data_IF_998257198865
#
_entry.id   IF_998257198865
#
_cell.length_a   1.000
_cell.length_b   1.000
_cell.length_c   1.000
_cell.angle_alpha   90.00
_cell.angle_beta   90.00
_cell.angle_gamma   90.00
#
_symmetry.space_group_name_H-M   'P 1'
#
loop_
_entity.id
_entity.type
_entity.pdbx_description
1 polymer ?
#
# COMPACT_ATOMS: atom_id res chain seq x y z
N UNK A 1 -28.08 28.14 20.26
CA UNK A 1 -28.12 26.61 19.38
C UNK A 1 -27.36 25.42 20.33
N UNK A 2 -28.23 24.51 20.86
CA UNK A 2 -27.34 23.18 21.93
C UNK A 2 -26.26 22.73 20.77
N UNK A 3 -24.82 22.56 20.88
CA UNK A 3 -23.50 22.13 20.58
C UNK A 3 -24.06 20.72 20.00
N UNK A 4 -23.90 19.82 18.51
CA UNK A 4 -24.49 19.28 17.88
C UNK A 4 -23.75 17.88 18.36
N UNK A 5 -23.04 18.15 18.69
CA UNK A 5 -21.22 17.14 19.37
C UNK A 5 -22.01 15.97 20.58
N UNK A 6 -22.56 16.51 21.43
CA UNK A 6 -22.68 15.56 22.46
C UNK A 6 -23.45 14.59 21.59
N UNK A 7 -24.91 14.79 21.01
CA UNK A 7 -26.08 14.34 20.49
C UNK A 7 -24.64 13.23 19.21
N UNK A 8 -23.92 13.80 18.39
CA UNK A 8 -22.78 12.80 17.64
C UNK A 8 -22.78 11.66 18.46
N UNK A 9 -21.37 12.17 19.48
CA UNK A 9 -20.86 11.43 20.32
C UNK A 9 -22.08 10.07 21.23
N UNK A 10 -23.12 10.50 21.21
CA UNK A 10 -23.72 9.42 21.52
C UNK A 10 -24.42 8.68 20.68
N UNK A 11 -24.70 9.51 19.09
CA UNK A 11 -25.56 8.93 18.37
C UNK A 11 -24.32 7.63 18.03
N UNK A 12 -22.94 7.89 17.63
CA UNK A 12 -22.26 7.19 17.20
C UNK A 12 -21.64 5.95 17.90
N UNK A 13 -21.82 6.39 19.84
CA UNK A 13 -21.66 5.02 20.12
C UNK A 13 -23.10 3.69 20.47
N UNK A 14 -24.03 4.50 20.25
CA UNK A 14 -25.21 3.66 20.02
C UNK A 14 -24.86 2.66 18.94
N UNK A 15 -24.27 3.45 17.84
CA UNK A 15 -24.08 2.59 16.69
C UNK A 15 -22.55 1.45 16.90
N UNK A 16 -22.04 1.40 18.15
CA UNK A 16 -20.86 0.50 18.56
C UNK A 16 -21.54 -0.57 17.94
N UNK A 17 -20.18 -1.31 17.38
CA UNK A 17 -20.35 -3.07 16.80
C UNK A 17 -20.89 -3.18 15.14
N UNK A 18 -21.67 -1.61 14.50
CA UNK A 18 -22.39 -1.51 13.09
C UNK A 18 -21.31 -2.79 12.21
N UNK A 19 -19.59 -2.72 12.64
CA UNK A 19 -18.55 -2.90 11.22
C UNK A 19 -18.75 -2.31 10.32
N UNK A 20 -19.55 -1.69 9.77
CA UNK A 20 -19.54 -0.89 8.41
C UNK A 20 -19.94 0.54 8.25
N UNK A 21 -19.24 0.95 7.93
CA UNK A 21 -18.11 2.15 7.60
C UNK A 21 -19.27 2.90 7.23
N UNK A 22 -19.10 2.69 5.75
CA UNK A 22 -20.23 3.33 4.58
C UNK A 22 -21.87 3.23 5.17
N UNK A 23 -22.25 2.27 5.91
CA UNK A 23 -23.70 2.31 6.83
C UNK A 23 -23.58 3.47 8.09
N UNK A 24 -22.19 3.11 8.74
CA UNK A 24 -22.30 4.75 9.66
C UNK A 24 -22.38 5.94 9.30
N UNK A 25 -21.62 6.26 7.75
CA UNK A 25 -21.22 7.45 7.52
C UNK A 25 -22.84 7.70 7.03
N UNK A 26 -23.56 6.66 6.23
CA UNK A 26 -24.93 7.59 6.06
C UNK A 26 -26.10 7.01 7.15
N UNK A 27 -25.70 7.05 8.14
CA UNK A 27 -26.68 7.59 9.21
C UNK A 27 -26.18 8.47 9.90
N UNK A 28 -24.96 9.11 10.41
CA UNK A 28 -24.36 10.28 10.57
C UNK A 28 -25.09 11.29 9.68
N UNK A 29 -24.80 11.20 8.27
CA UNK A 29 -24.88 12.12 7.23
C UNK A 29 -26.30 12.45 6.88
N UNK A 30 -27.23 11.84 7.57
CA UNK A 30 -28.81 12.19 7.09
C UNK A 30 -28.94 12.44 8.47
N UNK A 31 -28.56 11.92 10.01
CA UNK A 31 -29.47 12.31 11.30
C UNK A 31 -28.90 13.91 11.22
N UNK A 32 -27.30 13.94 11.06
CA UNK A 32 -26.94 15.57 11.17
C UNK A 32 -26.75 16.97 10.33
N UNK A 33 -27.34 15.89 8.72
CA UNK A 33 -27.72 16.85 7.31
C UNK A 33 -26.48 17.24 6.98
N UNK A 34 -25.19 16.76 6.83
CA UNK A 34 -23.77 16.80 6.76
C UNK A 34 -23.61 17.00 5.42
N UNK A 35 -23.06 17.93 4.86
CA UNK A 35 -22.59 18.46 3.45
C UNK A 35 -21.20 17.08 3.35
N UNK A 36 -20.75 17.08 1.85
CA UNK A 36 -20.22 15.99 2.14
C UNK A 36 -19.15 16.96 0.73
N UNK A 37 -17.20 16.95 1.32
CA UNK A 37 -16.65 17.02 0.83
C UNK A 37 -15.47 15.93 0.87
N UNK A 38 -15.86 15.43 -0.78
CA UNK A 38 -14.96 13.66 -0.93
C UNK A 38 -15.26 12.86 0.13
N UNK A 39 -14.36 12.62 1.12
CA UNK A 39 -14.52 11.84 2.28
C UNK A 39 -14.69 12.19 3.53
N UNK A 40 -14.87 13.33 3.49
CA UNK A 40 -15.05 14.37 5.29
C UNK A 40 -16.63 14.74 4.82
N UNK A 41 -17.20 14.64 5.98
CA UNK A 41 -18.61 15.22 5.81
C UNK A 41 -18.75 16.35 6.66
N UNK A 42 -19.27 17.38 6.63
CA UNK A 42 -19.38 18.42 7.78
C UNK A 42 -20.56 19.53 7.93
N UNK A 43 -20.38 20.17 8.56
CA UNK A 43 -21.77 21.24 9.19
C UNK A 43 -21.17 22.28 9.27
N UNK A 44 -21.30 23.49 10.25
CA UNK A 44 -21.32 24.60 10.34
C UNK A 44 -20.17 24.55 12.09
N UNK A 45 -20.68 23.26 12.52
CA UNK A 45 -20.34 22.96 14.03
C UNK A 45 -19.03 21.70 13.97
N UNK A 46 -18.96 20.77 13.53
CA UNK A 46 -18.07 20.01 13.00
C UNK A 46 -17.91 19.31 11.86
N UNK A 47 -16.74 18.70 11.16
CA UNK A 47 -16.49 17.71 10.19
C UNK A 47 -15.88 16.17 10.76
N UNK A 48 -16.28 15.51 10.10
CA UNK A 48 -16.19 14.30 10.60
C UNK A 48 -15.57 12.96 9.29
N UNK A 49 -14.29 12.48 9.91
CA UNK A 49 -13.52 11.34 8.75
C UNK A 49 -14.33 9.80 9.24
N UNK A 50 -14.59 9.17 8.65
CA UNK A 50 -14.72 7.62 8.85
C UNK A 50 -14.12 6.83 7.90
N UNK A 51 -13.13 6.07 9.17
CA UNK A 51 -12.11 5.20 8.71
C UNK A 51 -12.54 3.83 9.47
N UNK A 52 -12.09 2.73 8.66
CA UNK A 52 -12.39 0.97 9.65
C UNK A 52 -11.18 0.20 9.33
N UNK A 53 -10.94 -0.13 10.23
CA UNK A 53 -9.91 -1.28 10.94
C UNK A 53 -10.52 -2.12 11.50
N UNK A 54 -10.34 -3.33 11.27
CA UNK A 54 -10.09 -4.77 12.71
C UNK A 54 -9.83 -4.24 14.17
N UNK A 55 -9.11 -3.44 14.14
CA UNK A 55 -7.99 -2.94 15.04
C UNK A 55 -7.94 -1.75 16.02
N UNK A 56 -8.17 -1.69 16.55
CA UNK A 56 -7.82 -0.24 17.24
C UNK A 56 -7.20 1.01 16.85
N UNK A 57 -5.47 0.41 16.60
CA UNK A 57 -4.76 0.95 15.67
C UNK A 57 -5.27 0.59 14.43
N UNK A 58 -4.89 1.91 13.49
CA UNK A 58 -4.85 2.01 11.98
C UNK A 58 -4.03 3.27 11.64
N UNK A 59 -3.23 2.59 10.66
CA UNK A 59 -2.55 3.64 9.55
C UNK A 59 -3.03 4.12 7.93
N UNK A 60 -4.29 4.05 8.34
CA UNK A 60 -5.24 4.26 6.68
C UNK A 60 -5.13 5.85 7.13
N UNK A 61 -5.01 6.12 5.61
CA UNK A 61 -4.65 8.04 5.30
C UNK A 61 -6.20 8.64 5.92
N UNK A 62 -6.32 9.58 6.52
CA UNK A 62 -7.72 9.97 7.13
C UNK A 62 -8.10 11.41 6.01
N UNK A 63 -6.97 12.50 5.97
CA UNK A 63 -7.29 13.51 5.36
C UNK A 63 -5.86 13.93 4.50
N UNK A 64 -5.84 14.91 3.47
CA UNK A 64 -4.71 15.44 3.50
C UNK A 64 -4.48 16.55 4.08
N UNK A 65 -3.85 17.79 4.28
CA UNK A 65 -3.32 18.43 5.33
C UNK A 65 -3.99 19.92 4.93
N UNK A 66 -4.08 20.07 3.18
CA UNK A 66 -4.57 20.83 2.39
C UNK A 66 -6.52 21.26 2.96
N UNK A 67 -6.99 19.81 3.20
CA UNK A 67 -8.01 19.49 2.94
C UNK A 67 -8.36 19.60 4.81
N UNK A 68 -7.55 18.99 5.62
CA UNK A 68 -7.43 19.73 7.12
C UNK A 68 -7.76 21.06 7.02
N UNK A 69 -6.73 21.70 6.41
CA UNK A 69 -6.76 23.44 6.75
C UNK A 69 -8.25 24.35 6.57
N UNK A 70 -9.23 23.24 5.85
CA UNK A 70 -10.57 23.99 5.51
C UNK A 70 -11.29 23.90 7.02
N UNK A 71 -10.83 22.92 7.77
CA UNK A 71 -12.27 22.62 8.84
C UNK A 71 -11.53 22.46 9.90
N UNK A 72 -10.24 22.91 10.15
CA UNK A 72 -9.16 23.16 11.40
C UNK A 72 -10.15 24.08 12.31
N UNK A 73 -10.89 24.91 11.68
CA UNK A 73 -11.45 26.37 12.51
C UNK A 73 -12.42 25.24 13.52
N UNK A 74 -12.82 23.99 13.23
CA UNK A 74 -13.78 23.36 13.71
C UNK A 74 -13.65 21.74 14.37
N UNK A 75 -13.94 20.97 15.26
CA UNK A 75 -13.39 19.42 15.57
C UNK A 75 -13.95 18.69 14.49
N UNK A 76 -12.55 18.58 14.24
CA UNK A 76 -12.40 17.46 13.17
C UNK A 76 -12.32 16.43 13.63
N UNK A 77 -13.20 15.52 13.30
CA UNK A 77 -13.63 14.31 13.96
C UNK A 77 -12.86 13.20 13.20
N UNK A 78 -11.98 12.27 13.80
CA UNK A 78 -11.80 10.51 13.12
C UNK A 78 -12.39 9.59 13.80
N UNK A 79 -13.44 9.36 13.14
CA UNK A 79 -14.17 8.09 13.33
C UNK A 79 -13.73 6.95 13.09
N UNK A 80 -12.95 6.34 13.68
CA UNK A 80 -12.50 5.03 13.33
C UNK A 80 -13.93 3.62 13.45
N UNK A 81 -14.59 2.89 12.38
CA UNK A 81 -14.89 2.11 12.87
C UNK A 81 -14.55 0.54 13.26
N UNK A 82 -14.70 -0.01 14.00
CA UNK A 82 -14.44 -1.55 13.90
C UNK A 82 -15.28 -2.60 14.42
N UNK A 83 -15.08 -3.86 14.67
CA UNK A 83 -16.18 -5.31 15.09
C UNK A 83 -16.43 -4.51 16.23
N UNK A 84 -16.24 -4.32 17.03
CA UNK A 84 -16.87 -3.72 18.48
C UNK A 84 -17.35 -3.24 18.73
N UNK A 85 -16.50 -1.56 18.41
CA UNK A 85 -16.63 -0.32 18.64
C UNK A 85 -16.55 1.02 18.06
N UNK A 86 -16.88 2.24 17.72
CA UNK A 86 -16.49 3.00 17.30
C UNK A 86 -15.61 4.05 18.24
N UNK A 87 -14.08 4.13 17.49
CA UNK A 87 -13.14 4.92 18.31
C UNK A 87 -13.82 6.42 17.63
N UNK A 88 -13.60 7.55 18.36
CA UNK A 88 -13.44 8.84 18.33
C UNK A 88 -12.34 9.61 18.67
N UNK A 89 -11.63 10.13 17.64
CA UNK A 89 -10.46 11.09 17.95
C UNK A 89 -10.46 12.63 17.59
N UNK A 90 -10.37 13.37 18.39
CA UNK A 90 -10.09 14.38 17.67
C UNK A 90 -8.79 14.96 16.59
N UNK A 91 -8.80 14.93 15.60
CA UNK A 91 -7.76 15.21 14.59
C UNK A 91 -7.44 16.55 13.91
N UNK A 92 -7.66 17.86 14.66
CA UNK A 92 -6.86 18.76 14.48
C UNK A 92 -5.81 19.26 14.53
N UNK A 93 -5.11 19.92 13.73
CA UNK A 93 -3.65 20.12 13.69
C UNK A 93 -2.96 20.05 15.27
N UNK A 94 -3.27 20.91 15.83
CA UNK A 94 -2.98 20.15 17.14
C UNK A 94 -2.60 18.99 17.62
N UNK A 95 -3.64 17.92 17.34
CA UNK A 95 -3.41 16.81 17.60
C UNK A 95 -3.10 16.02 16.83
N UNK A 96 -1.74 16.04 15.90
CA UNK A 96 -1.07 15.70 14.91
C UNK A 96 0.49 15.58 15.43
N UNK A 97 0.96 14.05 15.73
CA UNK A 97 2.30 14.14 15.17
C UNK A 97 3.15 15.01 14.48
N UNK A 98 2.74 14.49 13.00
CA UNK A 98 3.24 14.67 11.59
C UNK A 98 2.78 14.82 10.64
N UNK A 99 2.96 15.05 9.62
CA UNK A 99 2.48 14.58 8.27
C UNK A 99 3.46 13.86 7.67
N UNK A 100 2.46 13.09 6.70
CA UNK A 100 2.99 11.59 5.91
C UNK A 100 4.35 11.89 5.07
N UNK A 101 5.36 11.20 5.17
CA UNK A 101 6.74 10.96 4.62
C UNK A 101 6.55 11.36 3.46
N UNK A 102 5.47 11.34 2.56
CA UNK A 102 5.70 11.96 1.42
C UNK A 102 5.26 12.86 0.79
N UNK A 103 5.48 13.79 1.96
CA UNK A 103 5.27 15.24 1.66
C UNK A 103 6.47 15.97 1.62
N UNK A 104 7.93 15.92 0.62
CA UNK A 104 8.98 16.06 0.38
C UNK A 104 9.16 17.91 0.38
N UNK A 105 7.51 18.28 -0.24
CA UNK A 105 7.78 19.65 -0.97
C UNK A 105 6.44 20.65 0.67
N UNK A 106 6.68 19.58 1.58
CA UNK A 106 5.62 20.56 2.78
C UNK A 106 6.54 21.58 3.53
N UNK A 107 6.08 22.50 3.32
CA UNK A 107 6.67 24.10 3.96
C UNK A 107 5.29 24.86 4.12
N UNK A 108 5.86 25.78 5.41
CA UNK A 108 4.45 26.85 5.51
C UNK A 108 4.09 27.56 4.20
N UNK A 109 4.61 27.79 3.28
CA UNK A 109 3.92 28.39 2.19
C UNK A 109 3.60 27.36 0.99
N UNK A 110 3.97 25.72 1.19
CA UNK A 110 3.11 24.95 0.77
C UNK A 110 2.67 23.54 1.31
N UNK A 111 1.02 23.74 1.28
CA UNK A 111 1.11 22.93 2.16
C UNK A 111 0.08 21.80 1.60
N UNK A 112 1.41 20.47 1.45
CA UNK A 112 1.01 19.71 0.68
C UNK A 112 1.21 18.07 1.75
N UNK A 113 0.62 16.91 1.43
CA UNK A 113 0.77 15.85 2.20
C UNK A 113 -0.64 15.39 2.85
N UNK A 114 -0.20 13.78 3.51
CA UNK A 114 -1.43 13.44 4.42
C UNK A 114 -1.37 12.73 5.37
N UNK A 115 -1.53 13.29 6.34
CA UNK A 115 -1.86 12.39 7.91
C UNK A 115 -2.70 11.36 7.92
N UNK A 116 -2.05 9.90 8.49
CA UNK A 116 -2.62 8.58 8.73
C UNK A 116 -3.19 8.51 9.98
N UNK A 117 -3.61 7.46 10.51
CA UNK A 117 -4.57 7.20 11.85
C UNK A 117 -3.71 7.55 12.58
N UNK A 118 -2.09 7.10 12.28
CA UNK A 118 -1.57 6.54 13.54
C UNK A 118 -0.62 7.88 14.13
N UNK A 119 -0.77 8.72 13.18
CA UNK A 119 -0.29 10.18 13.26
C UNK A 119 -1.19 11.22 13.70
N UNK A 120 -2.15 10.59 13.87
CA UNK A 120 -3.11 11.44 15.57
C UNK A 120 -2.58 10.68 17.30
N UNK A 121 -2.23 12.10 17.68
CA UNK A 121 -1.83 11.63 18.88
C UNK A 121 -3.14 11.08 19.89
N UNK A 122 -2.63 9.72 20.31
CA UNK A 122 -3.72 9.19 21.74
C UNK A 122 -3.63 10.30 22.68
N UNK A 123 -2.71 10.54 23.16
CA UNK A 123 -2.99 11.22 24.36
C UNK A 123 -1.97 12.87 24.43
N UNK A 124 -2.58 13.91 24.74
CA UNK A 124 -2.21 15.58 24.37
C UNK A 124 -1.68 15.38 26.03
N UNK A 125 0.05 16.27 25.85
CA UNK A 125 0.37 16.88 27.17
C UNK A 125 0.75 18.04 26.73
N UNK A 126 0.27 18.53 27.72
CA UNK A 126 0.58 20.52 27.98
C UNK A 126 2.25 20.81 28.15
N UNK A 127 2.70 20.13 28.81
CA UNK A 127 3.49 20.66 29.46
C UNK A 127 4.62 19.02 29.65
N UNK A 128 6.01 18.65 29.23
CA UNK A 128 6.89 17.73 29.62
C UNK A 128 6.28 16.92 31.37
N UNK A 129 5.89 15.68 31.68
CA UNK A 129 5.60 15.59 32.69
C UNK A 129 4.49 15.90 33.44
N UNK A 130 3.40 16.49 32.78
CA UNK A 130 2.10 16.76 33.00
C UNK A 130 1.26 15.63 32.80
N UNK A 131 0.13 15.15 33.74
CA UNK A 131 -1.04 14.23 32.80
C UNK A 131 -1.78 14.33 31.80
N UNK A 132 -1.20 13.52 30.67
CA UNK A 132 -1.87 13.58 29.45
C UNK A 132 -3.23 14.09 29.58
N UNK A 133 -3.30 14.20 28.67
CA UNK A 133 -5.50 14.49 27.90
C UNK A 133 -5.05 13.68 27.31
N UNK A 134 -6.31 12.15 27.81
CA UNK A 134 -6.64 10.90 26.41
C UNK A 134 -7.56 11.78 25.24
N UNK A 135 -6.90 11.58 24.16
CA UNK A 135 -8.04 11.85 22.68
C UNK A 135 -9.20 10.94 22.69
N UNK A 136 -10.25 10.87 23.33
CA UNK A 136 -11.03 10.24 23.00
C UNK A 136 -12.71 11.01 22.97
N UNK A 137 -13.28 10.90 22.66
CA UNK A 137 -15.15 11.06 22.79
C UNK A 137 -15.30 11.94 24.51
N UNK A 138 -14.63 11.26 25.30
CA UNK A 138 -15.17 12.51 26.59
C UNK A 138 -14.25 13.55 26.59
N UNK A 139 -13.26 13.82 25.93
CA UNK A 139 -12.46 14.66 26.13
C UNK A 139 -12.15 15.58 24.76
N UNK A 140 -12.87 14.92 23.92
CA UNK A 140 -12.98 15.81 22.67
C UNK A 140 -13.60 17.48 22.77
N UNK A 141 -14.32 17.92 22.92
CA UNK A 141 -14.44 19.40 23.39
C UNK A 141 -13.54 20.11 24.16
N UNK A 142 -13.06 19.41 25.09
CA UNK A 142 -11.64 19.79 25.94
C UNK A 142 -10.73 20.25 25.08
N UNK A 143 -10.19 19.11 24.47
CA UNK A 143 -8.95 18.98 23.11
C UNK A 143 -9.16 20.22 22.18
N UNK A 144 -10.15 20.35 21.76
CA UNK A 144 -11.06 21.46 20.63
C UNK A 144 -10.28 22.67 21.04
N UNK A 145 -11.04 22.69 22.72
CA UNK A 145 -11.02 24.38 23.06
C UNK A 145 -9.35 24.51 23.04
N UNK A 146 -8.32 23.52 23.43
CA UNK A 146 -6.83 23.93 23.43
C UNK A 146 -6.39 24.20 22.03
N UNK A 147 -7.03 23.15 21.26
CA UNK A 147 -6.32 23.71 19.77
C UNK A 147 -6.81 24.83 19.11
N UNK A 148 -8.23 25.56 19.77
CA UNK A 148 -8.85 27.12 19.15
C UNK A 148 -8.04 28.21 19.70
N UNK A 149 -7.18 27.89 20.33
CA UNK A 149 -6.16 29.43 21.03
C UNK A 149 -5.19 29.18 19.84
N UNK A 150 -4.83 27.59 18.94
CA UNK A 150 -3.60 28.01 18.44
C UNK A 150 -4.02 27.90 16.97
N UNK A 151 -5.03 27.37 16.26
CA UNK A 151 -5.11 27.34 15.36
C UNK A 151 -4.40 26.45 14.16
N UNK A 152 -4.75 26.28 13.11
CA UNK A 152 -4.02 25.53 11.80
C UNK A 152 -2.42 26.23 11.75
N UNK A 153 -2.98 27.52 11.82
CA UNK A 153 -1.23 28.28 11.32
C UNK A 153 -0.22 28.13 12.51
N UNK A 154 -0.43 28.51 13.31
CA UNK A 154 0.25 28.15 14.85
C UNK A 154 0.76 26.94 14.80
N UNK A 155 0.10 25.71 14.53
CA UNK A 155 0.43 24.09 14.07
C UNK A 155 1.53 24.19 13.22
N UNK A 156 1.32 24.92 11.77
CA UNK A 156 1.79 24.36 10.59
C UNK A 156 3.22 24.40 10.75
N UNK A 157 4.17 25.83 11.25
CA UNK A 157 5.85 25.18 11.58
C UNK A 157 6.47 23.78 12.11
N UNK A 158 5.42 23.66 13.30
CA UNK A 158 5.81 22.13 14.18
C UNK A 158 5.70 21.05 13.45
N UNK A 159 4.70 21.14 12.62
CA UNK A 159 4.42 19.86 11.30
C UNK A 159 5.58 19.84 10.58
N UNK A 160 5.72 20.79 10.30
CA UNK A 160 6.87 20.71 9.09
C UNK A 160 7.68 20.59 9.82
N UNK A 161 8.51 21.40 11.04
CA UNK A 161 9.31 20.61 11.20
C UNK A 161 9.77 19.53 11.80
N UNK A 162 8.79 18.62 12.17
CA UNK A 162 8.36 17.35 12.74
C UNK A 162 8.25 16.09 11.69
N UNK A 163 7.85 16.95 10.43
CA UNK A 163 7.69 16.02 9.26
C UNK A 163 9.47 15.71 8.78
N UNK A 164 10.28 17.28 8.68
CA UNK A 164 11.32 17.30 7.88
C UNK A 164 12.18 16.99 9.03
N UNK A 165 12.27 16.46 10.04
CA UNK A 165 13.33 15.89 11.07
C UNK A 165 12.71 14.75 11.41
N UNK A 166 12.30 13.57 10.38
CA UNK A 166 11.74 12.04 10.57
C UNK A 166 13.29 11.53 9.87
N UNK A 167 13.75 10.79 10.96
CA UNK A 167 15.00 10.21 10.74
C UNK A 167 14.72 9.20 9.89
N UNK A 168 15.51 8.77 9.10
CA UNK A 168 15.21 7.50 8.02
C UNK A 168 15.24 6.09 8.96
N UNK A 169 14.49 5.19 8.80
CA UNK A 169 14.23 3.98 10.21
C UNK A 169 14.87 2.35 8.78
N UNK A 170 15.34 2.85 7.79
CA UNK A 170 15.61 1.66 7.11
C UNK A 170 16.96 1.32 7.15
N UNK A 171 17.57 0.06 7.06
CA UNK A 171 18.44 -0.13 6.53
C UNK A 171 18.81 -0.68 4.92
N UNK A 172 19.63 0.09 4.58
CA UNK A 172 19.96 0.10 2.68
C UNK A 172 21.08 -1.04 3.14
N UNK A 173 20.56 -1.84 1.63
CA UNK A 173 21.26 -3.36 1.28
C UNK A 173 22.74 -2.15 0.72
N UNK A 174 23.89 -2.69 1.68
CA UNK A 174 25.44 -2.27 1.43
C UNK A 174 25.90 -3.04 0.42
N UNK A 175 25.98 -2.93 -0.74
CA UNK A 175 26.51 -3.48 -2.13
C UNK A 175 28.10 -3.24 -1.96
N UNK A 176 29.10 -4.52 -1.50
CA UNK A 176 30.56 -4.47 -1.66
C UNK A 176 30.48 -4.93 -2.88
N UNK A 177 32.07 -4.67 -3.11
CA UNK A 177 32.56 -5.14 -4.11
C UNK A 177 32.61 -6.34 -4.74
N UNK A 178 32.33 -7.30 -3.89
CA UNK A 178 31.99 -8.89 -4.23
C UNK A 178 30.42 -8.84 -4.77
N UNK A 179 29.84 -8.25 -4.14
CA UNK A 179 27.77 -7.98 -4.28
C UNK A 179 28.23 -7.61 -5.78
N UNK A 180 28.91 -6.48 -6.21
CA UNK A 180 29.10 -5.64 -7.61
C UNK A 180 29.09 -6.68 -8.63
N UNK A 181 29.79 -7.51 -8.58
CA UNK A 181 30.25 -8.66 -9.44
C UNK A 181 29.03 -9.85 -9.61
N UNK A 182 28.56 -10.23 -8.41
CA UNK A 182 27.31 -11.11 -8.43
C UNK A 182 26.13 -10.79 -9.32
N UNK A 183 25.81 -8.87 -8.50
CA UNK A 183 24.88 -8.14 -9.26
C UNK A 183 24.95 -8.50 -10.80
N UNK A 184 26.00 -7.81 -11.15
CA UNK A 184 26.29 -7.50 -12.55
C UNK A 184 26.50 -8.25 -14.07
N UNK A 185 26.77 -9.56 -13.02
CA UNK A 185 26.16 -10.77 -13.62
C UNK A 185 24.98 -11.69 -13.84
N UNK A 186 24.07 -10.67 -12.81
CA UNK A 186 22.52 -11.42 -13.12
C UNK A 186 21.84 -11.34 -14.58
N UNK A 187 22.33 -10.30 -15.67
CA UNK A 187 21.78 -10.31 -17.06
C UNK A 187 21.76 -11.84 -17.35
N UNK A 188 23.14 -12.08 -17.56
CA UNK A 188 23.72 -13.56 -18.15
C UNK A 188 23.08 -14.43 -17.01
N UNK A 189 22.46 -15.15 -16.15
CA UNK A 189 22.30 -15.75 -15.32
C UNK A 189 20.33 -16.21 -15.75
N UNK A 190 20.27 -14.95 -16.02
CA UNK A 190 18.53 -14.68 -16.16
C UNK A 190 18.97 -15.43 -17.80
N UNK A 191 19.51 -14.75 -18.96
CA UNK A 191 19.42 -15.24 -19.88
C UNK A 191 19.49 -16.83 -20.10
N UNK A 192 20.41 -17.24 -19.44
CA UNK A 192 20.67 -18.86 -19.41
C UNK A 192 19.49 -19.22 -19.10
N UNK A 193 19.19 -18.86 -17.81
CA UNK A 193 17.72 -19.61 -17.07
C UNK A 193 16.72 -19.86 -18.07
N UNK A 194 16.44 -18.16 -18.92
CA UNK A 194 14.98 -18.32 -19.69
C UNK A 194 15.47 -19.33 -21.40
N UNK A 195 16.09 -19.52 -21.00
CA UNK A 195 16.82 -20.36 -22.33
C UNK A 195 16.97 -21.92 -21.74
N UNK A 196 16.72 -22.65 -20.91
CA UNK A 196 16.75 -23.38 -20.07
C UNK A 196 15.65 -24.39 -19.69
N UNK A 197 15.92 -25.66 -19.54
CA UNK A 197 14.86 -26.32 -19.22
C UNK A 197 14.05 -26.31 -17.82
N UNK A 198 14.77 -25.64 -16.78
CA UNK A 198 14.16 -25.41 -15.64
C UNK A 198 13.18 -23.96 -16.12
N UNK A 199 13.08 -23.07 -16.83
CA UNK A 199 12.35 -22.20 -16.61
C UNK A 199 10.85 -23.00 -17.32
N UNK A 200 11.15 -23.67 -18.25
CA UNK A 200 9.91 -24.31 -19.24
C UNK A 200 9.09 -24.95 -17.61
N UNK A 201 9.96 -25.53 -17.08
CA UNK A 201 9.17 -26.64 -15.77
C UNK A 201 9.06 -25.54 -14.97
N UNK A 202 9.29 -24.24 -14.42
CA UNK A 202 8.81 -23.44 -13.54
C UNK A 202 7.29 -22.62 -14.33
N UNK A 203 7.44 -22.49 -15.52
CA UNK A 203 6.52 -21.95 -16.38
C UNK A 203 5.49 -22.93 -16.78
N UNK A 204 5.30 -23.94 -16.92
CA UNK A 204 4.37 -24.73 -16.47
C UNK A 204 3.41 -25.21 -15.05
N UNK A 205 4.44 -25.35 -14.09
CA UNK A 205 3.84 -25.08 -12.71
C UNK A 205 2.97 -24.34 -12.62
N UNK A 206 3.88 -22.57 -12.47
CA UNK A 206 2.71 -21.30 -12.77
C UNK A 206 1.29 -21.37 -13.30
N UNK A 207 1.63 -22.33 -14.97
CA UNK A 207 0.40 -21.66 -15.75
C UNK A 207 -0.80 -23.48 -15.02
N UNK A 208 0.13 -24.44 -14.40
CA UNK A 208 -1.07 -25.25 -14.27
C UNK A 208 -1.49 -25.09 -13.13
N UNK A 209 -1.38 -24.27 -12.15
CA UNK A 209 -2.11 -23.66 -10.60
C UNK A 209 -3.00 -22.51 -11.25
N UNK A 210 -2.71 -21.48 -12.37
CA UNK A 210 -3.75 -20.57 -13.14
C UNK A 210 -4.81 -21.76 -13.62
N UNK A 211 -4.58 -22.60 -14.14
CA UNK A 211 -5.51 -23.78 -14.86
C UNK A 211 -6.41 -24.65 -13.81
N UNK A 212 -5.70 -24.68 -12.53
CA UNK A 212 -6.69 -25.27 -11.29
C UNK A 212 -7.50 -24.30 -10.44
N UNK A 213 -7.38 -22.90 -10.63
CA UNK A 213 -8.07 -22.10 -10.27
C UNK A 213 -8.69 -20.94 -10.89
N UNK A 214 -9.10 -21.45 -12.26
CA UNK A 214 -9.43 -20.46 -13.19
C UNK A 214 -10.31 -19.60 -12.85
N UNK A 215 -11.20 -20.53 -12.43
CA UNK A 215 -12.68 -20.12 -12.14
C UNK A 215 -12.99 -19.32 -10.85
N UNK A 216 -12.15 -19.45 -10.30
CA UNK A 216 -11.79 -18.37 -8.78
C UNK A 216 -10.65 -17.28 -9.08
N UNK A 217 -9.98 -17.47 -10.10
CA UNK A 217 -9.61 -16.21 -10.04
C UNK A 217 -9.95 -15.18 -11.32
N UNK A 218 -11.26 -15.47 -12.14
CA UNK A 218 -11.92 -14.86 -12.97
C UNK A 218 -13.05 -14.25 -11.50
N UNK A 219 -13.47 -14.79 -10.93
CA UNK A 219 -14.30 -14.13 -9.49
C UNK A 219 -13.60 -13.03 -9.23
N UNK A 220 -12.46 -13.32 -8.41
CA UNK A 220 -11.55 -12.99 -7.79
C UNK A 220 -11.15 -11.09 -9.03
N UNK A 221 -11.08 -11.63 -10.10
CA UNK A 221 -11.34 -10.23 -10.92
C UNK A 221 -12.06 -9.29 -10.81
N UNK A 222 -12.57 -10.23 -10.48
CA UNK A 222 -14.50 -8.69 -10.14
C UNK A 222 -13.99 -8.00 -9.10
N UNK A 223 -13.17 -8.15 -8.25
CA UNK A 223 -13.00 -7.69 -6.56
C UNK A 223 -13.06 -5.81 -7.09
N UNK A 224 -13.31 -4.48 -7.03
CA UNK A 224 -13.02 -3.51 -7.35
C UNK A 224 -12.12 -3.40 -6.18
N UNK A 225 -11.75 -3.47 -5.16
CA UNK A 225 -10.62 -2.93 -4.90
C UNK A 225 -9.06 -3.86 -5.10
N UNK A 226 -8.53 -3.28 -5.84
CA UNK A 226 -7.32 -3.56 -6.48
C UNK A 226 -6.01 -4.27 -5.99
N UNK A 227 -5.89 -3.86 -4.40
CA UNK A 227 -5.14 -4.48 -3.16
C UNK A 227 -5.84 -5.91 -3.21
N UNK A 228 -6.98 -5.98 -2.55
CA UNK A 228 -7.44 -6.76 -2.17
C UNK A 228 -7.30 -8.18 -3.24
N UNK A 229 -7.92 -7.92 -4.70
CA UNK A 229 -8.18 -8.46 -5.71
C UNK A 229 -6.66 -8.91 -6.33
N UNK A 230 -5.52 -8.40 -6.33
CA UNK A 230 -4.31 -8.32 -6.55
C UNK A 230 -3.88 -10.13 -5.35
N UNK A 231 -3.98 -9.48 -4.15
CA UNK A 231 -3.70 -10.53 -2.78
C UNK A 231 -4.61 -11.82 -2.80
N UNK A 232 -5.62 -11.63 -3.67
CA UNK A 232 -6.60 -13.02 -3.86
C UNK A 232 -5.92 -13.81 -4.77
N UNK A 233 -5.80 -13.32 -5.80
CA UNK A 233 -4.85 -13.95 -6.79
C UNK A 233 -3.71 -14.17 -6.52
N UNK A 234 -2.48 -13.62 -6.68
CA UNK A 234 -1.52 -13.75 -6.20
C UNK A 234 -1.39 -15.06 -4.75
N UNK A 235 -2.70 -15.30 -4.52
CA UNK A 235 -2.47 -16.34 -3.22
C UNK A 235 -3.17 -17.45 -4.11
N UNK A 236 -3.87 -17.55 -5.02
CA UNK A 236 -4.43 -18.36 -5.27
C UNK A 236 -3.36 -19.18 -6.26
N UNK A 237 -2.80 -18.51 -6.93
CA UNK A 237 -1.10 -19.25 -7.30
C UNK A 237 0.17 -19.62 -6.48
N UNK A 238 0.15 -18.55 -5.64
CA UNK A 238 1.69 -19.17 -5.28
C UNK A 238 1.40 -19.14 -3.86
N UNK A 239 0.38 -19.51 -2.98
CA UNK A 239 -0.01 -19.49 -1.79
C UNK A 239 0.38 -21.53 -1.54
N UNK A 240 0.72 -21.40 0.26
CA UNK A 240 0.83 -23.55 0.34
C UNK A 240 -0.38 -23.89 1.22
N UNK A 241 -1.08 -22.81 2.02
CA UNK A 241 -1.78 -23.43 2.98
C UNK A 241 -2.93 -24.05 2.33
N UNK A 242 -3.10 -25.14 2.13
CA UNK A 242 -4.46 -25.62 1.47
C UNK A 242 -5.78 -25.34 1.95
N UNK A 243 -5.67 -25.18 3.49
CA UNK A 243 -6.96 -24.71 4.51
C UNK A 243 -7.08 -23.67 3.67
N UNK A 244 -6.17 -23.19 3.75
CA UNK A 244 -7.05 -20.96 3.49
C UNK A 244 -7.13 -20.90 1.84
N UNK A 245 -6.66 -22.11 0.93
CA UNK A 245 -6.87 -21.94 -0.36
C UNK A 245 -8.50 -22.74 -0.22
N UNK A 246 -9.29 -23.88 0.40
CA UNK A 246 -10.18 -24.33 0.64
C UNK A 246 -11.60 -22.85 1.38
N UNK A 247 -10.83 -22.62 2.05
CA UNK A 247 -11.23 -21.33 2.79
C UNK A 247 -11.72 -20.20 1.90
N UNK A 248 -10.85 -19.88 1.14
CA UNK A 248 -10.67 -18.37 -0.11
C UNK A 248 -11.80 -19.21 -1.14
N UNK A 249 -11.55 -20.35 -1.27
CA UNK A 249 -12.52 -21.02 -2.46
C UNK A 249 -14.09 -20.73 -2.43
N UNK A 250 -14.41 -21.29 -1.13
CA UNK A 250 -15.45 -21.43 -0.61
C UNK A 250 -16.13 -19.62 -0.34
N UNK A 251 -14.96 -18.98 0.55
CA UNK A 251 -15.60 -17.45 0.33
C UNK A 251 -16.21 -16.95 -1.18
N UNK A 252 -15.49 -16.98 -2.35
CA UNK A 252 -15.00 -16.29 -3.59
C UNK A 252 -16.68 -17.39 -4.55
N UNK A 253 -16.93 -18.20 -3.95
CA UNK A 253 -18.14 -19.20 -4.51
C UNK A 253 -19.52 -18.39 -4.16
N UNK A 254 -19.31 -18.28 -2.41
CA UNK A 254 -20.39 -18.05 -2.26
C UNK A 254 -21.00 -16.34 -2.37
N UNK A 255 -20.14 -15.87 -2.47
CA UNK A 255 -20.28 -14.60 -2.80
C UNK A 255 -20.29 -13.50 -1.12
N UNK A 256 -19.35 -14.49 -0.53
CA UNK A 256 -19.44 -13.75 1.15
C UNK A 256 -18.67 -12.23 1.05
N UNK A 257 -19.34 -11.25 1.47
CA UNK A 257 -18.38 -10.52 1.43
C UNK A 257 -17.32 -10.71 2.75
N UNK A 258 -17.17 -11.56 3.37
CA UNK A 258 -15.87 -11.58 4.46
C UNK A 258 -15.03 -13.07 3.08
N UNK A 259 -14.10 -12.17 3.11
CA UNK A 259 -12.84 -12.92 2.62
C UNK A 259 -12.09 -12.92 4.23
N UNK A 260 -11.46 -14.29 4.32
CA UNK A 260 -10.36 -15.31 5.48
C UNK A 260 -9.54 -13.69 5.22
N UNK A 261 -8.81 -13.72 6.69
CA UNK A 261 -7.84 -13.15 7.10
C UNK A 261 -6.26 -13.71 6.52
N UNK A 262 -6.11 -13.17 5.57
CA UNK A 262 -4.73 -13.88 4.81
C UNK A 262 -3.49 -12.94 4.90
N UNK A 263 -2.30 -13.52 5.24
CA UNK A 263 -0.58 -12.59 5.35
C UNK A 263 -0.20 -13.13 3.98
N UNK A 264 -0.07 -12.40 3.13
CA UNK A 264 0.87 -12.41 2.41
C UNK A 264 2.59 -12.03 2.72
N UNK A 265 3.59 -12.65 3.13
CA UNK A 265 5.01 -12.27 3.17
C UNK A 265 5.28 -11.22 3.01
N UNK A 266 5.74 -9.84 3.32
CA UNK A 266 6.87 -9.25 2.29
C UNK A 266 8.16 -9.23 2.40
N UNK A 267 7.96 -10.67 1.34
CA UNK A 267 8.87 -11.16 0.50
C UNK A 267 9.73 -10.61 -0.70
N UNK A 268 10.21 -10.75 -1.40
CA UNK A 268 10.66 -10.35 -2.73
C UNK A 268 9.51 -10.63 -3.88
N UNK A 269 9.78 -12.19 -4.16
CA UNK A 269 8.43 -12.61 -5.17
C UNK A 269 7.41 -13.29 -4.18
N UNK A 270 6.30 -13.99 -5.06
CA UNK A 270 5.06 -14.67 -4.22
C UNK A 270 5.59 -16.00 -4.39
N UNK A 271 6.54 -16.92 -5.38
CA UNK A 271 6.75 -17.95 -5.49
C UNK A 271 8.60 -17.89 -5.72
N UNK A 272 9.14 -18.86 -4.79
CA UNK A 272 9.95 -19.26 -4.66
C UNK A 272 10.84 -20.87 -5.27
N UNK A 273 11.41 -21.04 -6.15
CA UNK A 273 11.73 -22.55 -6.36
C UNK A 273 13.61 -22.73 -6.43
N UNK A 274 14.16 -23.41 -5.87
CA UNK A 274 15.22 -24.25 -5.84
C UNK A 274 15.88 -24.76 -6.96
N UNK A 275 15.96 -24.49 -7.49
CA UNK A 275 16.82 -25.81 -8.83
C UNK A 275 18.43 -25.96 -8.61
N UNK A 276 18.96 -26.90 -9.14
CA UNK A 276 20.38 -27.49 -9.08
C UNK A 276 21.36 -25.94 -9.67
N UNK A 277 20.92 -25.83 -10.98
CA UNK A 277 21.78 -23.89 -11.05
C UNK A 277 20.90 -23.20 -10.97
N UNK A 278 19.78 -22.83 -10.17
CA UNK A 278 19.21 -21.82 -10.34
C UNK A 278 18.18 -21.35 -8.82
N UNK A 279 18.47 -20.33 -8.55
CA UNK A 279 17.81 -20.02 -6.80
C UNK A 279 16.86 -19.13 -8.17
N UNK A 280 15.43 -18.97 -7.80
CA UNK A 280 14.43 -18.82 -8.54
C UNK A 280 13.63 -17.73 -7.95
N UNK A 281 13.20 -16.57 -7.78
CA UNK A 281 12.19 -15.77 -6.84
C UNK A 281 11.31 -15.17 -8.19
N UNK A 282 9.84 -15.35 -8.17
CA UNK A 282 8.71 -15.12 -9.17
C UNK A 282 7.83 -14.60 -8.32
N UNK A 283 7.61 -13.38 -8.98
CA UNK A 283 6.87 -12.16 -8.26
C UNK A 283 5.47 -12.26 -9.51
N UNK A 284 4.36 -12.45 -9.11
CA UNK A 284 2.87 -12.53 -9.30
C UNK A 284 2.22 -11.56 -9.33
N UNK A 285 2.10 -10.78 -11.04
CA UNK A 285 1.18 -9.75 -11.07
C UNK A 285 0.35 -9.42 -12.51
N UNK A 286 -1.21 -9.31 -11.65
CA UNK A 286 -2.15 -9.36 -12.39
C UNK A 286 -2.68 -8.33 -13.03
N UNK A 287 -3.12 -8.19 -14.72
CA UNK A 287 -3.64 -7.22 -15.40
C UNK A 287 -5.02 -7.52 -15.82
N UNK A 288 -6.05 -6.60 -15.78
CA UNK A 288 -6.87 -6.54 -16.56
C UNK A 288 -6.91 -5.87 -17.42
N UNK A 289 -6.74 -6.74 -18.81
CA UNK A 289 -6.62 -6.22 -19.57
C UNK A 289 -7.22 -4.54 -20.16
N UNK A 290 -8.26 -4.57 -19.91
CA UNK A 290 -9.00 -3.30 -20.39
C UNK A 290 -8.83 -2.11 -19.30
N UNK A 291 -7.97 -2.18 -18.31
CA UNK A 291 -7.55 -1.30 -17.29
C UNK A 291 -6.08 -0.62 -17.72
N UNK A 292 -6.30 0.89 -17.63
CA UNK A 292 -4.97 1.50 -17.46
C UNK A 292 -4.25 1.73 -16.15
N UNK A 293 -3.62 0.48 -15.75
CA UNK A 293 -3.02 0.73 -14.60
C UNK A 293 -1.20 0.20 -15.05
N UNK A 294 -0.75 0.69 -14.16
CA UNK A 294 0.77 1.00 -13.92
C UNK A 294 1.28 0.10 -12.54
N UNK A 295 1.19 -0.92 -12.50
CA UNK A 295 2.03 -1.69 -11.32
C UNK A 295 3.15 -1.14 -10.74
N UNK A 296 3.32 -1.43 -9.58
CA UNK A 296 4.61 -1.56 -8.57
C UNK A 296 5.20 -2.79 -8.64
N UNK A 297 6.28 -2.73 -9.31
CA UNK A 297 7.46 -3.67 -9.80
C UNK A 297 8.07 -3.92 -8.27
N UNK A 298 9.46 -3.80 -7.64
CA UNK A 298 10.17 -4.54 -6.93
C UNK A 298 10.39 -3.48 -5.97
N UNK A 299 11.17 -3.86 -4.94
CA UNK A 299 11.51 -2.84 -4.06
C UNK A 299 13.11 -2.80 -4.66
N UNK A 300 14.48 -1.77 -4.76
CA UNK A 300 15.30 -1.63 -5.17
C UNK A 300 16.46 -2.45 -3.73
N UNK A 301 16.66 -2.26 -3.05
CA UNK A 301 17.27 -2.93 -1.78
C UNK A 301 16.98 -4.66 -2.41
N UNK A 302 16.18 -4.91 -1.82
CA UNK A 302 15.69 -6.47 -1.53
C UNK A 302 15.72 -6.96 -3.44
N UNK A 303 15.72 -6.13 -4.45
CA UNK A 303 16.57 -6.58 -5.21
C UNK A 303 18.13 -6.92 -5.80
N UNK A 304 18.22 -6.00 -4.69
CA UNK A 304 20.25 -5.92 -5.20
C UNK A 304 20.72 -6.97 -4.19
N UNK A 305 20.23 -7.16 -3.22
CA UNK A 305 20.00 -8.55 -1.79
C UNK A 305 19.86 -9.36 -2.67
N UNK A 306 18.46 -9.65 -3.18
CA UNK A 306 18.52 -10.93 -4.16
C UNK A 306 20.01 -11.51 -5.35
N UNK A 307 19.93 -10.61 -6.15
CA UNK A 307 20.69 -10.47 -7.11
C UNK A 307 22.05 -10.61 -6.83
N UNK A 308 22.63 -10.30 -5.44
CA UNK A 308 23.72 -10.67 -4.88
C UNK A 308 24.37 -12.13 -4.75
N UNK A 309 23.16 -13.06 -4.51
CA UNK A 309 23.39 -14.01 -4.02
C UNK A 309 23.59 -14.81 -5.53
N UNK A 310 24.60 -15.93 -5.27
CA UNK A 310 24.71 -17.01 -6.74
C UNK A 310 23.65 -17.57 -7.11
N UNK A 311 23.42 -17.89 -8.33
CA UNK A 311 22.56 -18.86 -8.48
C UNK A 311 21.01 -17.95 -9.14
N UNK A 312 20.93 -17.13 -8.59
CA UNK A 312 20.07 -16.07 -8.05
C UNK A 312 19.07 -15.22 -9.62
N UNK A 313 18.26 -15.45 -9.77
CA UNK A 313 17.26 -14.96 -10.72
C UNK A 313 15.82 -15.12 -10.73
N UNK A 314 16.03 -13.69 -10.87
CA UNK A 314 14.73 -13.01 -10.38
C UNK A 314 13.23 -12.62 -11.73
N UNK A 315 12.40 -12.97 -11.95
CA UNK A 315 11.27 -13.06 -12.44
C UNK A 315 9.74 -12.41 -12.02
N UNK A 316 9.23 -12.49 -13.35
CA UNK A 316 7.34 -11.94 -13.31
C UNK A 316 6.91 -12.51 -14.02
N UNK A 317 6.04 -13.47 -13.12
CA UNK A 317 4.60 -13.93 -13.69
C UNK A 317 3.40 -13.09 -14.01
N UNK A 318 2.98 -12.98 -15.13
CA UNK A 318 1.92 -12.28 -15.46
C UNK A 318 0.68 -12.65 -15.61
N UNK A 319 -0.60 -11.87 -14.98
CA UNK A 319 -1.69 -13.11 -15.55
C UNK A 319 -2.80 -11.82 -16.05
N UNK A 320 -2.87 -11.94 -17.25
CA UNK A 320 -3.80 -10.91 -18.58
C UNK A 320 -5.04 -11.85 -17.80
N UNK A 321 -5.99 -10.70 -17.59
CA UNK A 321 -7.42 -11.50 -17.46
C UNK A 321 -8.17 -10.37 -18.41
N UNK A 322 -9.02 -10.79 -19.24
CA UNK A 322 -10.45 -9.93 -19.82
C UNK A 322 -11.34 -11.12 -19.98
N UNK A 323 -12.69 -9.91 -19.48
CA UNK A 323 -14.05 -11.17 -19.27
C UNK A 323 -13.81 -11.88 -21.09
N UNK A 324 -14.67 -12.92 -21.30
CA UNK A 324 -14.75 -13.70 -22.07
C UNK A 324 -13.81 -14.30 -23.38
N UNK A 325 -12.50 -13.59 -22.55
CA UNK A 325 -11.71 -14.57 -23.19
C UNK A 325 -10.48 -15.64 -21.71
N UNK A 326 -9.84 -16.31 -22.90
CA UNK A 326 -8.73 -17.25 -21.96
C UNK A 326 -7.97 -16.33 -21.02
N UNK A 327 -7.46 -17.07 -19.68
CA UNK A 327 -6.81 -16.59 -19.18
C UNK A 327 -5.63 -16.26 -19.75
N UNK A 328 -4.41 -15.44 -19.85
CA UNK A 328 -3.21 -15.37 -21.35
C UNK A 328 -1.92 -15.37 -19.76
N UNK A 329 -0.79 -15.67 -19.88
CA UNK A 329 0.27 -15.82 -18.93
C UNK A 329 1.41 -15.88 -19.51
N UNK A 330 2.68 -15.06 -18.92
CA UNK A 330 3.83 -15.05 -18.92
C UNK A 330 4.13 -15.22 -18.20
N UNK A 331 5.98 -15.76 -18.08
CA UNK A 331 6.82 -15.87 -17.80
C UNK A 331 7.99 -14.98 -17.63
N UNK A 332 8.52 -13.69 -17.58
CA UNK A 332 9.70 -12.97 -17.69
C UNK A 332 10.60 -13.06 -16.87
N UNK A 333 11.96 -12.57 -17.20
CA UNK A 333 13.02 -11.91 -16.24
C UNK A 333 12.90 -10.28 -16.11
N UNK A 334 12.97 -10.09 -15.24
CA UNK A 334 13.04 -8.56 -14.94
C UNK A 334 13.96 -7.73 -16.01
N UNK A 335 14.69 -8.32 -16.35
CA UNK A 335 15.56 -7.80 -18.06
C UNK A 335 15.29 -7.93 -19.08
N UNK A 336 14.08 -8.69 -19.35
CA UNK A 336 13.32 -8.22 -20.71
C UNK A 336 13.53 -7.04 -20.97
N UNK A 337 13.81 -7.50 -22.40
CA UNK A 337 13.99 -5.94 -23.39
C UNK A 337 13.04 -4.54 -23.16
N UNK A 338 11.80 -5.01 -23.30
CA UNK A 338 10.76 -4.22 -23.27
C UNK A 338 10.17 -3.70 -22.39
N UNK A 339 10.25 -4.83 -21.17
CA UNK A 339 9.80 -4.40 -19.26
C UNK A 339 10.98 -3.57 -19.23
N UNK A 340 12.06 -4.10 -19.32
CA UNK A 340 13.19 -3.07 -18.32
C UNK A 340 13.37 -1.60 -19.68
N UNK A 341 12.88 -1.04 -20.88
CA UNK A 341 12.52 0.16 -21.10
C UNK A 341 11.40 0.50 -20.81
N UNK A 342 10.77 0.11 -19.86
CA UNK A 342 9.40 0.47 -18.93
C UNK A 342 9.30 -0.01 -17.84
N UNK A 343 10.45 0.35 -17.23
CA UNK A 343 10.72 0.20 -15.79
C UNK A 343 11.21 1.71 -15.56
N UNK A 344 9.71 2.38 -14.77
CA UNK A 344 10.24 3.51 -13.86
C UNK A 344 10.79 3.08 -12.95
N UNK A 345 12.11 3.98 -12.14
CA UNK A 345 12.48 4.29 -11.50
C UNK A 345 11.52 5.42 -10.17
N UNK A 346 11.58 5.06 -8.79
CA UNK A 346 11.01 5.75 -7.86
C UNK A 346 11.52 5.88 -6.74
N UNK A 347 12.16 6.81 -6.67
CA UNK A 347 13.11 7.07 -5.52
C UNK A 347 11.99 6.99 -4.14
N UNK A 348 12.62 6.62 -3.08
CA UNK A 348 11.52 6.51 -1.85
C UNK A 348 11.96 7.87 -1.18
N UNK A 349 10.64 8.61 -0.54
CA UNK A 349 10.54 9.80 0.55
C UNK A 349 11.44 9.45 1.47
N UNK A 350 11.94 10.70 1.65
CA UNK A 350 13.03 11.15 2.82
C UNK A 350 11.86 10.29 4.29
N UNK A 351 13.10 9.71 5.17
CA UNK A 351 13.04 9.17 6.15
C UNK A 351 12.92 7.77 5.94
N UNK A 352 12.97 7.00 4.83
CA UNK A 352 12.77 5.59 4.04
C UNK A 352 14.11 4.77 4.24
N UNK A 353 15.48 5.60 4.34
CA UNK A 353 16.83 4.89 4.27
C UNK A 353 17.29 3.87 3.18
N UNK A 354 16.07 3.83 1.73
CA UNK A 354 16.29 2.74 0.93
C UNK A 354 15.93 3.75 -0.62
N UNK A 355 16.45 2.80 -1.55
CA UNK A 355 17.33 3.57 -2.80
C UNK A 355 15.59 3.40 -3.58
N UNK A 356 14.70 2.92 -3.10
CA UNK A 356 13.19 3.01 -3.68
C UNK A 356 12.79 2.00 -3.94
N UNK A 357 11.58 2.14 -4.95
CA UNK A 357 11.11 1.00 -5.69
C UNK A 357 10.69 1.37 -7.48
N UNK A 358 10.33 0.24 -7.93
CA UNK A 358 10.02 0.64 -9.38
C UNK A 358 8.99 0.52 -9.97
N UNK A 359 8.29 0.40 -11.06
CA UNK A 359 6.73 0.55 -11.57
C UNK A 359 7.01 0.17 -13.12
N UNK A 360 6.12 -0.31 -13.83
CA UNK A 360 6.24 -0.54 -14.74
C UNK A 360 4.65 0.47 -15.80
N UNK A 361 5.30 0.70 -16.90
CA UNK A 361 4.25 0.79 -17.90
C UNK A 361 2.92 -0.04 -18.18
N UNK A 362 1.91 0.02 -17.64
CA UNK A 362 0.92 -1.00 -18.37
C UNK A 362 0.70 -1.34 -19.38
N UNK A 363 0.93 -0.62 -20.15
CA UNK A 363 0.82 -0.74 -21.52
C UNK A 363 1.28 -2.25 -22.24
N UNK A 364 3.22 -1.75 -21.69
CA UNK A 364 3.85 -2.81 -22.27
C UNK A 364 3.78 -4.30 -21.39
N UNK A 365 2.97 -4.51 -20.56
CA UNK A 365 2.85 -5.23 -19.62
C UNK A 365 1.44 -5.96 -20.54
N UNK A 366 0.56 -5.23 -20.78
CA UNK A 366 -0.06 -5.58 -21.82
C UNK A 366 -0.04 -6.23 -23.53
N UNK A 367 0.91 -5.67 -23.74
CA UNK A 367 1.44 -6.27 -25.02
C UNK A 367 2.45 -6.96 -24.66
N UNK A 368 3.06 -7.28 -23.27
CA UNK A 368 3.81 -8.71 -23.64
C UNK A 368 3.46 -9.68 -23.04
N UNK A 369 2.19 -9.95 -22.49
CA UNK A 369 0.89 -10.83 -22.10
C UNK A 369 0.66 -11.03 -23.85
N UNK A 370 0.09 -10.35 -24.45
CA UNK A 370 -1.07 -10.80 -25.70
C UNK A 370 0.02 -11.42 -26.76
N UNK A 371 2.04 -10.75 -26.05
CA UNK A 371 2.67 -11.30 -27.25
C UNK A 371 4.33 -11.69 -26.89
N UNK A 372 4.47 -12.44 -25.93
CA UNK A 372 4.90 -13.40 -25.18
C UNK A 372 6.53 -13.27 -26.31
N UNK A 373 7.60 -12.45 -25.14
CA UNK A 373 9.09 -12.19 -25.48
C UNK A 373 9.99 -12.55 -24.57
N UNK A 374 10.41 -13.50 -24.26
CA UNK A 374 11.74 -13.56 -23.68
C UNK A 374 13.07 -12.99 -23.30
N UNK A 375 13.50 -12.68 -24.37
CA UNK A 375 14.59 -11.72 -25.08
C UNK A 375 15.12 -11.09 -24.07
N UNK A 376 16.18 -11.50 -22.98
CA UNK A 376 17.29 -10.30 -22.47
C UNK A 376 18.05 -9.63 -23.22
N UNK A 377 18.12 -8.45 -22.82
CA UNK A 377 19.12 -7.52 -23.01
C UNK A 377 20.11 -7.07 -22.25
N UNK A 378 21.68 -8.25 -22.27
CA UNK A 378 22.35 -7.92 -21.16
C UNK A 378 23.01 -7.05 -20.83
N UNK A 379 23.33 -6.11 -21.98
CA UNK A 379 24.40 -4.86 -22.34
C UNK A 379 23.51 -3.63 -21.54
N UNK A 380 22.14 -3.36 -21.90
CA UNK A 380 21.07 -2.82 -21.30
C UNK A 380 20.72 -2.50 -19.82
N UNK A 381 20.72 -3.87 -19.46
CA UNK A 381 20.17 -4.66 -18.17
C UNK A 381 21.82 -4.42 -17.00
N UNK A 382 22.82 -4.74 -17.66
CA UNK A 382 24.14 -4.46 -17.01
C UNK A 382 24.12 -2.52 -16.53
N UNK A 383 23.73 -1.66 -17.34
CA UNK A 383 23.95 0.16 -17.11
C UNK A 383 22.83 0.12 -16.44
N UNK A 384 21.81 -0.47 -16.56
CA UNK A 384 20.43 -0.74 -15.52
C UNK A 384 20.54 -0.83 -14.39
N UNK A 385 21.82 -1.64 -14.18
CA UNK A 385 22.09 -2.55 -12.68
C UNK A 385 23.32 -1.69 -12.01
N UNK A 386 24.32 -0.97 -13.07
CA UNK A 386 25.20 -0.10 -12.59
C UNK A 386 24.39 1.19 -11.71
N UNK A 387 23.61 1.67 -12.99
CA UNK A 387 22.72 2.51 -12.15
C UNK A 387 22.11 2.33 -10.77
N UNK A 388 21.23 1.51 -10.86
CA UNK A 388 20.59 0.96 -9.37
C UNK A 388 21.99 1.07 -8.35
N UNK A 389 23.08 0.07 -8.08
CA UNK A 389 23.85 0.51 -6.96
C UNK A 389 24.47 1.52 -6.85
N UNK A 390 24.50 2.34 -8.00
CA UNK A 390 24.64 4.26 -7.59
C UNK A 390 24.00 4.77 -7.04
N UNK A 391 22.84 4.45 -7.25
CA UNK A 391 21.59 5.42 -6.56
C UNK A 391 21.55 5.37 -4.91
N UNK A 392 21.92 6.72 -4.25
CA UNK A 392 22.07 6.82 -3.18
C UNK A 392 20.47 6.83 -2.31
N UNK A 393 20.40 6.16 -0.90
CA UNK A 393 19.37 6.03 -0.42
C UNK A 393 19.20 7.80 0.02
N UNK A 394 17.76 8.02 0.02
CA UNK A 394 17.47 9.20 0.60
C UNK A 394 17.38 9.81 1.97
#
# INVERSE_FOLDING_TARGET
>A
MSNPIPALLAFLKKNDGINDKAKLAKLVVTQFNLTTDRSVYYCAEFAIRFSASQKVSFSNTVASLSRLQKFDDRPFISCLVTPGVNLVLLANSTLLKKVSHSSQQLRVNNIKGSFNGSDILREFAVIPNSAAIPNNAANLLRLFNIHAEIGFEGNLPRLVEATNNISPTGNPFKVTSAHKKIILAAPMRAQAFTQSKDCATLKAELDAKVKKFQNEILIAAMIENVNVRGRVIEYLIAGEDERLHQEMVSALNSKSNNLPAFKTENALGDYSRNFKEYLTETDVKTKIMILDSNPKAYNLDKILEFLSQERSVFLFYFVGIELGKPIQTVLVSMFQKRLLDATILLKHWAGRNSRGVSQFEGKTISQLIQHPEAAVNVEEAGVFLDRLINLKGA
#
